data_IF_230357460961
#
_entry.id   IF_230357460961
#
_cell.length_a   1.000
_cell.length_b   1.000
_cell.length_c   1.000
_cell.angle_alpha   90.00
_cell.angle_beta   90.00
_cell.angle_gamma   90.00
#
_symmetry.space_group_name_H-M   'P 1'
#
loop_
_entity.id
_entity.type
_entity.pdbx_description
1 polymer ?
#
# COMPACT_ATOMS: atom_id res chain seq x y z
N UNK A 1 -12.90 2.54 -5.52
CA UNK A 1 -12.32 0.79 -5.05
C UNK A 1 -13.20 0.84 -3.61
N UNK A 2 -12.13 1.59 -2.95
CA UNK A 2 -12.57 1.62 -1.24
C UNK A 2 -13.17 3.03 -0.73
N UNK A 3 -14.13 2.93 -0.61
CA UNK A 3 -14.72 4.43 0.11
C UNK A 3 -15.33 4.16 1.25
N UNK A 4 -15.62 4.77 2.42
CA UNK A 4 -15.47 4.89 4.09
C UNK A 4 -15.17 3.35 4.26
N UNK A 5 -14.43 2.61 3.89
CA UNK A 5 -13.73 1.56 4.39
C UNK A 5 -14.67 0.35 3.60
N UNK A 6 -15.56 0.57 2.49
CA UNK A 6 -16.55 -0.74 2.37
C UNK A 6 -15.91 -0.46 0.10
N UNK A 7 -15.53 -2.07 0.41
CA UNK A 7 -15.20 -2.46 -1.11
C UNK A 7 -16.30 -1.86 -2.12
N UNK A 8 -16.07 -1.29 -2.92
CA UNK A 8 -17.25 -0.98 -4.16
C UNK A 8 -17.04 -1.42 -5.37
N UNK A 9 -15.61 -1.31 -5.87
CA UNK A 9 -15.30 -2.02 -7.24
C UNK A 9 -13.93 -2.56 -7.31
N UNK A 10 -14.15 -3.24 -8.07
CA UNK A 10 -12.41 -3.65 -8.72
C UNK A 10 -11.66 -3.32 -10.10
N UNK A 11 -10.45 -3.50 -10.23
CA UNK A 11 -9.89 -2.97 -11.56
C UNK A 11 -10.69 -4.18 -12.19
N UNK A 12 -10.74 -3.66 -13.52
CA UNK A 12 -11.09 -4.74 -14.66
C UNK A 12 -10.66 -4.04 -16.24
N UNK A 13 -10.36 -4.97 -17.06
CA UNK A 13 -10.31 -4.98 -18.62
C UNK A 13 -11.55 -5.07 -18.62
N UNK A 14 -11.43 -5.24 -20.30
CA UNK A 14 -11.93 -5.84 -21.12
C UNK A 14 -12.98 -7.16 -21.12
N UNK A 15 -11.90 -8.16 -20.90
CA UNK A 15 -11.86 -9.33 -20.61
C UNK A 15 -13.05 -9.93 -19.58
N UNK A 16 -12.32 -9.48 -18.09
CA UNK A 16 -12.64 -9.70 -17.00
C UNK A 16 -14.29 -9.09 -16.72
N UNK A 17 -14.07 -7.97 -17.39
CA UNK A 17 -15.60 -7.32 -17.45
C UNK A 17 -16.81 -8.27 -17.91
N UNK A 18 -16.42 -8.30 -19.44
CA UNK A 18 -17.38 -9.51 -20.02
C UNK A 18 -17.66 -10.99 -19.34
N UNK A 19 -16.66 -11.34 -19.22
CA UNK A 19 -16.79 -12.61 -18.54
C UNK A 19 -17.34 -13.04 -17.33
N UNK A 20 -17.75 -11.51 -16.23
CA UNK A 20 -18.15 -10.96 -14.68
C UNK A 20 -19.79 -10.37 -15.39
N UNK A 21 -20.16 -10.53 -16.49
CA UNK A 21 -21.38 -9.48 -17.17
C UNK A 21 -21.46 -8.26 -16.45
N UNK A 22 -20.35 -6.92 -15.96
CA UNK A 22 -20.27 -6.25 -15.52
C UNK A 22 -19.92 -5.15 -16.14
N UNK A 23 -20.09 -3.92 -15.97
CA UNK A 23 -19.30 -2.79 -16.58
C UNK A 23 -17.81 -2.62 -16.57
N UNK A 24 -17.02 -2.24 -17.13
CA UNK A 24 -15.52 -2.34 -16.93
C UNK A 24 -15.38 -1.20 -16.17
N UNK A 25 -14.43 -1.19 -15.81
CA UNK A 25 -13.73 0.00 -15.12
C UNK A 25 -12.37 0.95 -16.41
N UNK A 26 -12.05 -0.05 -17.00
CA UNK A 26 -11.27 0.81 -18.36
C UNK A 26 -9.62 0.32 -18.12
N UNK A 27 -9.52 -0.47 -16.63
CA UNK A 27 -8.54 -0.39 -15.95
C UNK A 27 -7.36 -1.65 -16.57
N UNK A 28 -6.77 -1.52 -18.34
CA UNK A 28 -6.08 -2.41 -18.70
C UNK A 28 -4.74 -2.32 -18.58
N UNK A 29 -3.70 -2.98 -18.26
CA UNK A 29 -2.65 -3.01 -18.77
C UNK A 29 -1.60 -3.87 -18.99
N UNK A 30 -0.65 -3.90 -20.04
CA UNK A 30 0.45 -4.95 -20.41
C UNK A 30 1.87 -4.37 -19.87
N UNK A 31 1.81 -5.37 -18.86
CA UNK A 31 3.37 -5.36 -18.08
C UNK A 31 4.23 -6.27 -18.90
N UNK A 32 5.23 -4.96 -19.02
CA UNK A 32 6.70 -5.51 -19.57
C UNK A 32 7.34 -5.89 -18.25
N UNK A 33 8.40 -6.73 -18.32
CA UNK A 33 9.69 -6.79 -17.80
C UNK A 33 10.56 -5.88 -17.73
N UNK A 34 11.52 -5.85 -16.87
CA UNK A 34 11.00 -5.36 -15.27
C UNK A 34 10.79 -4.03 -15.65
N UNK A 35 10.94 -3.39 -16.53
CA UNK A 35 10.67 -2.10 -16.56
C UNK A 35 10.00 -1.60 -17.54
N UNK A 36 8.37 -1.10 -17.55
CA UNK A 36 7.58 -0.88 -18.61
C UNK A 36 6.86 -1.44 -19.12
N UNK A 37 6.29 -1.17 -20.29
CA UNK A 37 5.12 -1.63 -21.32
C UNK A 37 5.41 -2.36 -22.67
N UNK A 38 4.91 -3.85 -22.78
CA UNK A 38 5.28 -3.91 -23.50
C UNK A 38 3.87 -4.51 -24.65
N UNK A 39 4.61 -4.96 -26.07
CA UNK A 39 2.91 -4.78 -27.06
C UNK A 39 2.65 -6.43 -26.50
N UNK A 40 3.48 -7.46 -26.45
CA UNK A 40 3.11 -8.97 -26.41
C UNK A 40 2.57 -9.74 -25.13
N UNK A 41 2.61 -9.45 -24.08
CA UNK A 41 1.51 -9.47 -23.12
C UNK A 41 0.25 -9.34 -23.25
N UNK A 42 -0.66 -10.44 -23.12
CA UNK A 42 -2.14 -10.23 -23.05
C UNK A 42 -2.41 -9.08 -21.72
N UNK A 43 -3.56 -7.81 -21.71
CA UNK A 43 -3.56 -6.93 -20.86
C UNK A 43 -4.50 -7.55 -19.76
N UNK A 44 -4.24 -7.21 -18.87
CA UNK A 44 -4.24 -8.08 -17.28
C UNK A 44 -4.92 -6.73 -17.08
N UNK A 45 -6.17 -7.07 -15.98
CA UNK A 45 -6.88 -5.91 -15.14
C UNK A 45 -5.70 -5.47 -14.19
N UNK A 46 -5.09 -3.99 -14.25
CA UNK A 46 -4.50 -3.47 -12.95
C UNK A 46 -4.61 -2.00 -12.79
N UNK A 47 -4.04 -1.40 -11.75
CA UNK A 47 -3.94 -0.13 -11.85
C UNK A 47 -2.86 0.82 -12.42
N UNK A 48 -3.64 2.04 -13.08
CA UNK A 48 -2.33 3.35 -13.79
C UNK A 48 -1.61 3.97 -12.55
N UNK A 49 -3.02 4.71 -12.11
CA UNK A 49 -2.63 5.61 -10.68
C UNK A 49 -3.02 5.37 -9.47
N UNK A 50 -2.66 5.01 -8.52
CA UNK A 50 -3.37 4.94 -7.18
C UNK A 50 -3.06 6.46 -6.26
N UNK A 51 -4.45 6.16 -6.09
CA UNK A 51 -4.89 8.10 -5.30
C UNK A 51 -5.30 7.38 -4.12
N UNK A 52 -4.63 7.69 -2.34
CA UNK A 52 -5.43 7.63 -1.22
C UNK A 52 -5.98 9.05 -0.80
N UNK A 53 -6.84 9.47 -0.29
CA UNK A 53 -7.37 10.75 -0.29
C UNK A 53 -6.79 10.87 0.73
N UNK A 54 -6.76 12.35 1.28
CA UNK A 54 -6.20 12.76 2.89
C UNK A 54 -6.95 12.43 3.75
N UNK A 55 -6.71 12.32 4.86
CA UNK A 55 -7.75 12.88 5.67
C UNK A 55 -7.06 13.99 6.43
N UNK A 56 -7.21 13.94 8.04
CA UNK A 56 -7.53 15.66 8.79
C UNK A 56 -6.09 15.46 9.88
N UNK A 57 -5.20 14.16 9.69
CA UNK A 57 -4.17 14.04 11.33
C UNK A 57 -2.40 14.36 9.98
N UNK A 58 -2.11 14.93 11.32
CA UNK A 58 -0.98 15.26 11.16
C UNK A 58 -0.09 14.09 11.17
N UNK A 59 1.31 13.73 10.55
CA UNK A 59 1.91 12.33 10.65
C UNK A 59 2.34 12.99 12.39
N UNK A 60 3.01 14.00 13.14
CA UNK A 60 3.36 14.10 14.64
C UNK A 60 2.07 14.02 15.44
N UNK A 61 1.01 14.23 14.98
CA UNK A 61 -0.34 13.78 16.22
C UNK A 61 -0.21 12.33 15.76
N UNK A 62 -0.07 11.70 14.88
CA UNK A 62 0.06 9.93 14.68
C UNK A 62 1.02 9.30 15.83
N UNK A 63 2.24 9.91 15.28
CA UNK A 63 2.92 9.85 16.29
C UNK A 63 3.04 9.97 17.76
N UNK A 64 2.49 10.96 17.77
CA UNK A 64 1.86 11.48 19.51
C UNK A 64 0.93 10.55 20.07
N UNK A 65 0.08 10.05 19.17
CA UNK A 65 -1.08 8.94 19.17
C UNK A 65 -0.53 7.53 19.60
N UNK A 66 0.68 7.43 18.93
CA UNK A 66 1.38 5.68 18.94
C UNK A 66 2.33 5.39 20.37
N UNK A 67 1.36 4.45 21.33
CA UNK A 67 2.19 3.77 22.28
C UNK A 67 3.43 3.11 21.70
N UNK A 68 3.31 2.57 21.51
CA UNK A 68 4.61 1.66 20.46
C UNK A 68 4.77 1.55 19.21
N UNK A 69 5.42 1.75 18.57
CA UNK A 69 5.64 1.79 16.68
C UNK A 69 6.65 1.95 16.27
N UNK A 70 6.87 1.86 14.84
CA UNK A 70 7.51 1.99 13.93
C UNK A 70 6.98 3.14 12.61
N UNK A 71 8.10 4.26 12.62
CA UNK A 71 7.28 5.00 11.72
C UNK A 71 8.33 5.07 10.23
N UNK A 72 8.13 4.49 9.30
CA UNK A 72 8.97 3.37 8.04
C UNK A 72 8.98 4.42 6.93
N UNK A 73 9.88 5.15 6.83
CA UNK A 73 9.97 6.07 5.15
C UNK A 73 9.79 5.21 4.05
N UNK A 74 10.16 4.04 3.56
CA UNK A 74 10.33 2.65 3.15
C UNK A 74 9.64 1.61 3.02
N UNK A 75 9.11 0.62 1.97
CA UNK A 75 9.07 -0.61 2.21
C UNK A 75 9.50 -1.44 0.65
N UNK A 76 10.79 -2.41 0.66
CA UNK A 76 11.31 -2.79 0.08
C UNK A 76 10.43 -4.14 -0.26
N UNK A 77 10.77 -4.80 -1.43
CA UNK A 77 10.60 -6.38 -1.68
C UNK A 77 9.38 -6.67 -1.42
N UNK A 78 8.25 -5.45 -1.98
CA UNK A 78 6.61 -6.06 -1.59
C UNK A 78 6.35 -6.79 -2.35
N UNK A 79 6.32 -8.61 -2.21
CA UNK A 79 5.82 -9.48 -2.77
C UNK A 79 4.37 -10.49 -2.50
N UNK A 80 3.74 -10.77 -3.46
CA UNK A 80 2.31 -11.40 -3.03
C UNK A 80 2.94 -12.99 -2.51
N UNK A 81 2.45 -13.33 -1.43
CA UNK A 81 2.85 -14.37 -0.82
C UNK A 81 1.77 -15.56 -1.17
N UNK A 82 0.49 -15.12 -0.83
CA UNK A 82 -0.92 -16.05 -1.15
C UNK A 82 -1.55 -14.57 -1.80
N UNK A 83 -1.45 -14.62 -3.47
CA UNK A 83 -2.33 -13.73 -3.88
C UNK A 83 -4.01 -14.11 -3.63
N UNK A 84 -4.32 -15.08 -3.30
CA UNK A 84 -6.00 -15.13 -3.48
C UNK A 84 -6.36 -14.76 -1.74
N UNK A 85 -5.34 -14.61 -0.91
CA UNK A 85 -5.75 -14.57 0.49
C UNK A 85 -5.33 -12.84 0.89
N UNK A 86 -4.52 -12.33 -0.25
CA UNK A 86 -3.57 -10.71 -0.75
C UNK A 86 -3.08 -11.13 0.54
N UNK A 87 -1.86 -11.84 0.84
CA UNK A 87 -0.98 -11.63 1.65
C UNK A 87 0.44 -11.64 0.77
N UNK A 88 1.37 -10.73 1.52
CA UNK A 88 1.96 -9.94 1.27
C UNK A 88 3.42 -10.37 1.87
N UNK A 89 3.91 -9.98 1.33
CA UNK A 89 5.93 -9.90 2.36
C UNK A 89 6.32 -8.84 1.79
N UNK A 90 6.97 -7.72 2.64
CA UNK A 90 7.69 -6.77 2.42
C UNK A 90 9.24 -6.51 3.36
N UNK A 91 9.73 -6.08 3.03
CA UNK A 91 10.84 -5.44 4.04
C UNK A 91 11.01 -3.70 4.37
N UNK A 92 10.66 -3.27 5.41
CA UNK A 92 11.37 -2.05 5.63
C UNK A 92 12.63 -2.04 6.53
N UNK A 93 13.48 -1.22 5.39
CA UNK A 93 15.19 -0.99 5.42
C UNK A 93 15.41 0.14 5.39
N UNK A 94 14.90 1.09 5.64
CA UNK A 94 14.76 2.64 5.17
C UNK A 94 14.30 3.75 6.04
N UNK A 95 15.28 4.20 6.76
CA UNK A 95 14.16 5.40 7.25
C UNK A 95 13.07 5.03 8.08
N UNK A 96 13.67 3.67 9.03
CA UNK A 96 12.78 3.31 10.61
C UNK A 96 13.22 4.20 11.15
N UNK A 97 12.19 4.55 11.87
CA UNK A 97 12.11 4.97 13.45
C UNK A 97 11.50 4.57 14.57
N UNK A 98 11.95 4.04 15.97
CA UNK A 98 11.16 3.58 16.95
C UNK A 98 10.11 4.82 17.81
N UNK A 99 9.05 4.35 17.63
CA UNK A 99 7.98 5.42 18.35
C UNK A 99 7.70 4.98 19.87
N UNK A 100 8.24 5.56 20.93
CA UNK A 100 7.65 5.17 22.07
C UNK A 100 6.98 6.07 23.05
N UNK A 101 5.85 5.80 23.54
CA UNK A 101 5.16 6.85 24.34
C UNK A 101 4.80 8.28 23.63
N UNK A 102 4.24 7.97 22.20
CA UNK A 102 4.45 9.59 21.91
C UNK A 102 5.54 10.19 21.20
N UNK A 103 6.93 9.51 20.97
CA UNK A 103 7.94 9.97 20.91
C UNK A 103 8.80 9.39 19.47
N UNK A 104 9.80 9.85 18.85
CA UNK A 104 10.65 9.36 18.13
C UNK A 104 11.77 8.95 19.56
N UNK A 105 12.31 7.65 19.56
CA UNK A 105 13.41 7.72 20.33
C UNK A 105 14.50 7.09 20.18
N UNK A 106 14.47 6.73 18.58
CA UNK A 106 15.92 6.56 17.61
C UNK A 106 15.60 6.13 16.54
N UNK A 107 17.17 5.25 15.85
CA UNK A 107 16.65 4.85 14.88
C UNK A 107 16.38 3.14 14.53
N UNK A 108 15.29 2.73 13.75
CA UNK A 108 15.28 1.16 14.03
C UNK A 108 16.14 0.38 13.22
N UNK A 109 16.21 -0.77 13.58
CA UNK A 109 17.04 -1.94 12.46
C UNK A 109 15.51 -2.28 11.51
N UNK A 110 16.45 -2.66 10.50
CA UNK A 110 15.58 -3.56 8.89
C UNK A 110 14.96 -4.72 10.12
N UNK A 111 13.38 -4.65 9.71
CA UNK A 111 12.27 -5.26 10.01
C UNK A 111 11.32 -6.12 8.41
N UNK A 112 11.43 -7.32 8.88
CA UNK A 112 10.24 -8.22 7.77
C UNK A 112 8.91 -7.72 7.89
N UNK A 113 8.07 -7.60 7.49
CA UNK A 113 6.55 -7.52 7.59
C UNK A 113 5.82 -8.26 6.75
N UNK A 114 4.72 -9.23 7.07
CA UNK A 114 4.41 -10.54 6.66
C UNK A 114 2.46 -10.37 6.72
N UNK A 115 1.99 -9.19 6.15
CA UNK A 115 0.77 -9.78 6.50
C UNK A 115 -0.15 -9.65 5.25
N UNK A 116 -1.33 -9.71 5.89
CA UNK A 116 -2.42 -9.38 4.87
C UNK A 116 -3.18 -8.19 4.44
N UNK A 117 -3.22 -8.20 3.48
CA UNK A 117 -3.66 -6.99 2.69
C UNK A 117 -4.69 -6.37 3.32
N UNK A 118 -6.11 -7.18 3.48
CA UNK A 118 -7.30 -7.14 3.54
C UNK A 118 -7.58 -6.56 5.20
N UNK A 119 -6.51 -7.74 5.97
CA UNK A 119 -6.26 -6.81 7.27
C UNK A 119 -5.47 -5.82 7.67
N UNK A 120 -4.64 -5.47 6.85
CA UNK A 120 -3.65 -4.05 7.05
C UNK A 120 -4.66 -3.05 6.68
N UNK A 121 -5.48 -3.15 5.19
CA UNK A 121 -6.66 -2.07 5.31
C UNK A 121 -8.07 -1.68 6.19
N UNK A 122 -8.14 -2.83 6.88
CA UNK A 122 -9.15 -2.92 8.50
C UNK A 122 -8.39 -2.09 9.14
N UNK A 123 -6.92 -2.29 9.92
CA UNK A 123 -6.67 -1.76 10.32
C UNK A 123 -5.62 -0.32 9.93
N UNK A 124 -6.22 -0.08 9.55
CA UNK A 124 -6.06 1.50 9.26
C UNK A 124 -6.98 2.63 9.81
N UNK A 125 -5.87 2.97 11.49
CA UNK A 125 -6.46 4.02 11.87
C UNK A 125 -6.31 5.34 12.11
N UNK A 126 -5.65 5.37 11.07
CA UNK A 126 -5.59 6.87 11.00
C UNK A 126 -5.01 7.33 9.14
N UNK A 127 -5.11 8.44 8.70
CA UNK A 127 -4.94 8.68 7.48
C UNK A 127 -4.32 10.43 7.59
N UNK A 128 -3.49 10.39 6.74
CA UNK A 128 -2.59 11.96 7.20
C UNK A 128 -3.34 12.88 5.87
N UNK A 129 -2.92 14.12 6.43
CA UNK A 129 -3.35 15.28 5.38
C UNK A 129 -2.45 15.93 4.70
N UNK A 130 -0.90 15.15 4.76
CA UNK A 130 0.58 15.07 3.82
C UNK A 130 0.70 14.30 2.43
N UNK A 131 -0.93 14.70 2.31
CA UNK A 131 -0.39 14.12 0.75
C UNK A 131 0.68 14.34 -0.55
N UNK A 132 1.17 12.99 -0.77
CA UNK A 132 2.17 13.14 -2.26
C UNK A 132 2.60 12.04 -3.27
N UNK A 133 3.02 13.05 -4.11
CA UNK A 133 3.05 12.38 -5.38
C UNK A 133 4.31 11.41 -4.84
N UNK A 134 4.35 9.82 -4.95
CA UNK A 134 5.05 9.34 -5.20
C UNK A 134 5.31 8.11 -6.25
N UNK A 135 6.15 8.07 -6.93
CA UNK A 135 6.78 7.08 -7.87
C UNK A 135 7.44 6.20 -7.34
N UNK A 136 7.16 4.85 -7.90
CA UNK A 136 7.78 3.62 -7.52
C UNK A 136 8.76 3.15 -8.35
N UNK A 137 9.81 2.86 -8.04
CA UNK A 137 10.88 1.64 -8.80
C UNK A 137 9.68 0.72 -10.14
N UNK A 138 8.68 -0.02 -10.08
CA UNK A 138 8.14 -0.65 -10.74
C UNK A 138 7.00 0.54 -11.84
N UNK A 139 7.12 1.75 -11.64
CA UNK A 139 5.94 2.74 -12.26
C UNK A 139 5.39 3.19 -12.46
N UNK A 140 4.47 2.45 -11.12
CA UNK A 140 3.05 2.74 -10.66
C UNK A 140 3.02 4.38 -9.81
N UNK A 141 2.98 5.44 -10.75
CA UNK A 141 2.97 6.72 -9.71
C UNK A 141 1.13 6.36 -8.74
N UNK A 142 1.71 6.75 -7.68
CA UNK A 142 0.94 6.89 -6.90
C UNK A 142 0.66 8.43 -6.16
N UNK A 143 -0.55 8.97 -5.37
CA UNK A 143 -0.81 10.14 -4.55
C UNK A 143 -1.32 9.50 -3.28
N UNK A 144 -0.26 9.79 -2.20
CA UNK A 144 -0.59 8.64 -1.09
C UNK A 144 -0.27 9.50 0.30
N UNK A 145 -1.05 9.86 1.11
CA UNK A 145 -0.61 10.69 2.47
C UNK A 145 -0.20 9.71 3.19
N UNK A 146 0.86 9.67 4.48
CA UNK A 146 0.84 8.94 6.00
C UNK A 146 0.15 8.56 6.18
N UNK A 147 0.33 6.81 6.25
CA UNK A 147 -0.97 5.87 6.81
C UNK A 147 -0.68 5.17 8.27
N UNK A 148 -1.25 5.71 9.26
CA UNK A 148 -1.35 4.86 10.37
C UNK A 148 -2.43 3.34 10.40
N UNK A 149 -1.04 2.29 10.95
CA UNK A 149 -2.16 0.64 10.92
C UNK A 149 -1.19 0.46 11.98
N UNK A 150 -2.72 -0.24 12.76
CA UNK A 150 -2.48 -0.85 13.93
C UNK A 150 -2.43 -2.40 14.03
N UNK A 151 -1.44 -3.19 14.60
CA UNK A 151 -1.31 -4.41 14.60
C UNK A 151 -0.73 -5.32 13.92
N UNK A 152 -0.12 -4.14 12.94
CA UNK A 152 1.32 -5.24 11.86
C UNK A 152 2.38 -6.13 12.77
N UNK A 153 2.42 -7.13 12.01
CA UNK A 153 3.93 -8.19 12.31
C UNK A 153 4.52 -7.85 12.28
N UNK A 154 5.80 -7.63 12.96
CA UNK A 154 6.98 -7.02 12.59
C UNK A 154 8.12 -8.47 13.10
N UNK A 155 8.76 -8.77 12.14
CA UNK A 155 10.43 -9.38 12.47
C UNK A 155 11.05 -9.21 11.85
N UNK A 156 12.16 -9.19 13.09
CA UNK A 156 13.63 -9.01 13.06
C UNK A 156 14.27 -9.64 12.05
N UNK A 157 15.08 -9.00 11.22
CA UNK A 157 15.84 -9.81 9.79
C UNK A 157 17.50 -9.90 10.27
#
# INVERSE_FOLDING_TARGET
MIEKGIFKNTFSNLYDSYKEGKKGSGNASRTGSPMGRSSNPIPISAPHNITIKSGNTSQEDMIKDTKHGLLVGRLWYTYAVNPINGDFSCTARSGIQIIENGKITGPGKSVRIIHSLPNMLKNISSIGNDQRKVIQWASLPSITPSIKVENISVNSI
#
